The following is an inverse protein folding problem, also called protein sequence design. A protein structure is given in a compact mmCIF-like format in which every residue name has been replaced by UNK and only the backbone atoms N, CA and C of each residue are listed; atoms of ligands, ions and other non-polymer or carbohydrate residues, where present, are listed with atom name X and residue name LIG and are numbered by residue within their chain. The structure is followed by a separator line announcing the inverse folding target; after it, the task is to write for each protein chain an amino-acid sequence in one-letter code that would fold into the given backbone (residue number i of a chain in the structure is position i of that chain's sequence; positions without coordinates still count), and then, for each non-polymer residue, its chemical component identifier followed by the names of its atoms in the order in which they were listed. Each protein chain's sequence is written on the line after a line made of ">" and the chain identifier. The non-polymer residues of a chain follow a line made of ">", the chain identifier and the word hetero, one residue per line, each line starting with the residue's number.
data_IF_192955742697
#
_entry.id   IF_192955742697
#
_cell.length_a   1.000
_cell.length_b   1.000
_cell.length_c   1.000
_cell.angle_alpha   90.00
_cell.angle_beta   90.00
_cell.angle_gamma   90.00
#
_symmetry.space_group_name_H-M   'P 1'
#
loop_
_entity.id
_entity.type
_entity.pdbx_description
1 polymer ?
#
# COMPACT_ATOMS: atom_id res chain seq x y z
N UNK A 1 -2.87 -6.44 -23.81
CA UNK A 1 -2.46 -5.29 -22.13
C UNK A 1 -3.49 -5.89 -22.00
N UNK A 2 -3.27 -5.80 -20.17
CA UNK A 2 -4.04 -6.17 -18.87
C UNK A 2 -4.92 -5.24 -18.33
N UNK A 3 -5.84 -4.57 -18.08
CA UNK A 3 -5.86 -3.00 -18.06
C UNK A 3 -6.14 -2.71 -16.59
N UNK A 4 -5.38 -3.72 -15.80
CA UNK A 4 -5.21 -2.96 -14.41
C UNK A 4 -3.75 -2.75 -14.16
N UNK A 5 -3.50 -1.35 -15.25
CA UNK A 5 -2.26 -0.79 -14.33
C UNK A 5 -2.02 0.19 -13.53
N UNK A 6 -1.81 0.00 -12.47
CA UNK A 6 -2.09 0.74 -11.13
C UNK A 6 -1.18 2.08 -11.39
N UNK A 7 -1.68 2.89 -11.24
CA UNK A 7 -0.91 4.49 -12.05
C UNK A 7 0.14 4.70 -10.51
N UNK A 8 0.80 3.68 -10.59
CA UNK A 8 1.61 4.00 -9.48
C UNK A 8 2.92 3.58 -10.23
N UNK A 9 3.90 4.21 -11.45
CA UNK A 9 5.51 4.19 -12.03
C UNK A 9 6.04 4.17 -11.05
N UNK A 10 5.98 3.78 -9.70
CA UNK A 10 7.29 3.27 -9.68
C UNK A 10 8.05 2.08 -9.95
N UNK A 11 8.80 2.34 -11.01
CA UNK A 11 9.85 0.61 -11.43
C UNK A 11 9.43 -0.33 -10.41
N UNK A 12 9.23 -1.17 -10.40
CA UNK A 12 9.61 -2.61 -9.49
C UNK A 12 10.80 -2.27 -9.33
N UNK A 13 11.28 -1.74 -8.41
CA UNK A 13 12.32 -1.74 -7.12
C UNK A 13 12.11 -3.05 -6.77
N UNK A 14 12.86 -3.79 -7.26
CA UNK A 14 12.87 -5.79 -6.90
C UNK A 14 12.89 -5.90 -5.72
N UNK A 15 13.50 -4.85 -5.02
CA UNK A 15 13.75 -4.69 -3.56
C UNK A 15 12.81 -3.69 -3.01
N UNK A 16 11.52 -4.11 -1.42
CA UNK A 16 10.89 -3.29 -0.98
C UNK A 16 11.82 -3.68 0.90
N UNK A 17 11.99 -2.56 1.71
CA UNK A 17 12.53 -2.41 3.09
C UNK A 17 11.41 -3.47 3.97
N UNK A 18 10.09 -2.98 3.72
CA UNK A 18 8.92 -3.48 4.36
C UNK A 18 7.55 -3.79 3.19
N UNK A 19 6.72 -4.76 3.12
CA UNK A 19 5.71 -4.98 2.65
C UNK A 19 4.57 -5.41 3.95
N UNK A 20 3.54 -4.09 3.68
CA UNK A 20 2.32 -4.43 4.32
C UNK A 20 1.13 -5.24 3.23
N UNK A 21 0.19 -5.76 4.42
CA UNK A 21 -0.42 -7.17 3.51
C UNK A 21 -1.78 -6.86 3.68
N UNK A 22 -2.05 -5.08 3.95
CA UNK A 22 -3.63 -4.87 3.98
C UNK A 22 -3.15 -2.97 3.84
N UNK A 23 -3.93 -2.64 3.30
CA UNK A 23 -4.15 -1.43 3.44
C UNK A 23 -5.39 -0.49 4.20
N UNK A 24 -5.18 -0.92 5.25
CA UNK A 24 -6.29 -0.35 6.44
C UNK A 24 -6.09 1.49 6.71
N UNK A 25 -6.49 1.88 7.93
CA UNK A 25 -6.00 2.89 8.16
C UNK A 25 -4.75 2.88 8.95
N UNK A 26 -4.04 2.00 9.81
CA UNK A 26 -3.29 1.63 10.04
C UNK A 26 -2.46 1.28 8.95
N UNK A 27 -1.96 0.66 8.34
CA UNK A 27 -1.10 0.65 7.50
C UNK A 27 -0.98 1.72 6.30
N UNK A 28 -2.27 2.66 6.26
CA UNK A 28 -2.32 3.54 5.79
C UNK A 28 -1.56 4.46 6.03
N UNK A 29 -0.90 4.77 7.28
CA UNK A 29 -0.63 5.75 8.59
C UNK A 29 1.11 5.16 8.25
N UNK A 30 1.11 3.59 8.44
CA UNK A 30 1.98 3.20 8.43
C UNK A 30 3.24 3.65 7.24
N UNK A 31 2.91 3.24 5.96
CA UNK A 31 3.37 3.67 4.98
C UNK A 31 3.48 5.12 4.81
N UNK A 32 2.66 6.15 5.24
CA UNK A 32 2.97 7.51 5.39
C UNK A 32 4.47 7.54 6.07
N UNK A 33 4.48 6.70 7.06
CA UNK A 33 5.51 6.95 8.22
C UNK A 33 6.69 6.46 8.30
N UNK A 34 6.62 4.93 7.13
CA UNK A 34 7.76 4.64 6.33
C UNK A 34 8.58 5.58 5.51
N UNK A 35 7.72 6.12 4.47
CA UNK A 35 7.97 7.12 3.93
C UNK A 35 8.97 8.07 4.15
N UNK A 36 8.10 8.91 5.06
CA UNK A 36 9.18 9.81 6.20
C UNK A 36 10.02 9.44 6.53
N UNK A 37 9.80 8.44 7.01
CA UNK A 37 11.40 7.49 7.26
C UNK A 37 12.78 6.99 6.59
N UNK A 38 12.27 7.51 5.38
CA UNK A 38 13.30 7.04 3.93
C UNK A 38 13.24 5.64 3.68
N UNK A 39 12.36 4.79 3.94
CA UNK A 39 12.10 3.36 3.88
C UNK A 39 11.23 2.93 2.26
N UNK A 40 11.23 2.32 1.85
CA UNK A 40 10.55 1.91 1.23
C UNK A 40 9.47 0.49 1.18
N UNK A 41 8.54 0.99 1.27
CA UNK A 41 7.59 0.30 1.53
C UNK A 41 6.24 0.03 0.31
N UNK A 42 5.93 -1.74 0.20
CA UNK A 42 5.15 -1.91 -0.40
C UNK A 42 3.67 -1.74 0.28
N UNK A 43 2.61 -1.97 -0.38
CA UNK A 43 1.13 -2.22 0.25
C UNK A 43 0.31 -2.96 -0.66
N UNK A 44 -0.10 -4.47 0.09
CA UNK A 44 -0.56 -5.41 -0.63
C UNK A 44 -2.01 -5.16 -0.59
N UNK A 45 -2.95 -5.38 -0.98
CA UNK A 45 -4.16 -5.31 -0.76
C UNK A 45 -4.82 -6.58 -1.38
N UNK A 46 -5.59 -6.89 -1.12
CA UNK A 46 -6.35 -7.93 -1.58
C UNK A 46 -7.56 -7.46 -2.56
N UNK A 47 -8.18 -6.85 -2.03
CA UNK A 47 -9.25 -5.83 -2.53
C UNK A 47 -8.46 -4.69 -4.12
N UNK A 48 -9.66 -5.00 -5.18
CA UNK A 48 -10.02 -4.33 -6.22
C UNK A 48 -10.05 -2.92 -5.87
N UNK A 49 -10.76 -2.49 -4.88
CA UNK A 49 -11.16 -0.74 -4.61
C UNK A 49 -10.85 -0.73 -2.81
N UNK A 50 -11.12 0.43 -2.08
CA UNK A 50 -11.14 0.61 -1.22
C UNK A 50 -12.75 0.68 -0.75
N UNK A 51 -12.72 -0.44 0.41
CA UNK A 51 -14.08 -0.53 0.56
C UNK A 51 -14.35 -0.07 2.20
N UNK A 52 -15.32 1.03 2.46
CA UNK A 52 -15.54 1.62 3.67
C UNK A 52 -15.94 0.23 4.80
N UNK A 53 -14.97 0.23 5.50
CA UNK A 53 -14.99 -0.28 6.88
C UNK A 53 -15.45 0.36 7.87
N UNK A 54 -16.58 0.54 8.67
CA UNK A 54 -17.46 0.86 9.31
C UNK A 54 -16.44 -0.28 11.25
N UNK A 55 -15.23 0.35 11.64
CA UNK A 55 -15.00 -0.22 12.65
C UNK A 55 -15.81 0.61 13.85
N UNK A 56 -16.57 -0.75 14.99
CA UNK A 56 -16.60 -0.05 16.13
C UNK A 56 -16.01 0.07 17.11
N UNK A 57 -16.40 1.60 17.78
CA UNK A 57 -15.51 2.39 18.53
C UNK A 57 -15.60 1.64 20.12
#
# INVERSE_FOLDING_TARGET
>A
MSPYSNHQDFPISRSFDAALISAGSAESAASSLFRKKGCKACVLEQQHFPRLVIEKA
#
